data_IF_137403990933
#
_entry.id   IF_137403990933
#
_cell.length_a   1.000
_cell.length_b   1.000
_cell.length_c   1.000
_cell.angle_alpha   90.00
_cell.angle_beta   90.00
_cell.angle_gamma   90.00
#
_symmetry.space_group_name_H-M   'P 1'
#
loop_
_entity.id
_entity.type
_entity.pdbx_description
1 polymer ?
#
# COMPACT_ATOMS: atom_id res chain seq x y z
N UNK A 1 -44.18 3.23 -73.96
CA UNK A 1 -43.14 2.59 -74.09
C UNK A 1 -42.14 2.71 -72.50
N UNK A 2 -42.43 1.97 -71.78
CA UNK A 2 -41.89 1.70 -70.34
C UNK A 2 -40.63 0.90 -70.29
N UNK A 3 -39.60 1.40 -69.87
CA UNK A 3 -38.59 1.32 -69.90
C UNK A 3 -38.18 0.54 -68.27
N UNK A 4 -38.10 -0.94 -68.35
CA UNK A 4 -37.80 -1.85 -67.08
C UNK A 4 -36.63 -1.83 -66.69
N UNK A 5 -35.99 -0.81 -66.15
CA UNK A 5 -34.60 -0.83 -65.30
C UNK A 5 -34.33 -1.62 -64.92
N UNK A 6 -33.78 -3.04 -64.62
CA UNK A 6 -32.92 -4.40 -64.15
C UNK A 6 -31.85 -3.65 -63.08
N UNK A 7 -32.58 -3.22 -61.83
CA UNK A 7 -31.24 -3.05 -60.86
C UNK A 7 -30.08 -4.57 -60.79
N UNK A 8 -29.08 -4.26 -61.31
CA UNK A 8 -27.71 -5.23 -60.97
C UNK A 8 -28.05 -5.27 -59.56
N UNK A 9 -28.61 -6.65 -58.04
CA UNK A 9 -28.19 -6.86 -57.16
C UNK A 9 -26.50 -6.61 -56.90
N UNK A 10 -26.18 -5.77 -56.35
CA UNK A 10 -24.57 -5.73 -55.85
C UNK A 10 -24.12 -7.09 -54.99
N UNK A 11 -22.97 -7.02 -55.26
CA UNK A 11 -22.41 -8.61 -54.29
C UNK A 11 -23.26 -8.31 -52.85
N UNK A 12 -23.65 -9.05 -51.74
CA UNK A 12 -23.88 -8.99 -50.82
C UNK A 12 -22.42 -8.25 -49.91
N UNK A 13 -22.98 -7.72 -49.61
CA UNK A 13 -21.94 -7.28 -48.27
C UNK A 13 -21.38 -7.97 -47.07
N UNK A 14 -20.35 -8.25 -47.13
CA UNK A 14 -19.81 -9.32 -46.14
C UNK A 14 -20.49 -8.69 -44.80
N UNK A 15 -20.63 -9.50 -44.28
CA UNK A 15 -21.29 -9.55 -42.78
C UNK A 15 -20.17 -8.62 -41.66
N UNK A 16 -20.70 -7.42 -41.41
CA UNK A 16 -20.39 -6.79 -40.46
C UNK A 16 -19.95 -7.87 -39.06
N UNK A 17 -18.38 -7.70 -39.28
CA UNK A 17 -17.86 -8.54 -38.25
C UNK A 17 -17.25 -7.95 -36.92
N UNK A 18 -17.72 -7.68 -36.13
CA UNK A 18 -17.44 -6.84 -34.83
C UNK A 18 -16.61 -7.90 -33.85
N UNK A 19 -14.91 -7.09 -34.40
CA UNK A 19 -13.79 -7.81 -32.87
C UNK A 19 -13.68 -6.80 -32.89
N UNK A 20 -13.56 -7.28 -31.05
CA UNK A 20 -12.46 -6.22 -29.99
C UNK A 20 -11.13 -5.52 -30.48
N UNK A 21 -11.11 -4.36 -30.52
CA UNK A 21 -9.63 -3.73 -30.26
C UNK A 21 -8.39 -4.18 -29.95
N UNK A 22 -7.25 -4.03 -30.12
CA UNK A 22 -6.31 -4.75 -29.54
C UNK A 22 -5.98 -3.91 -27.82
N UNK A 23 -6.18 -4.78 -26.85
CA UNK A 23 -5.06 -4.32 -25.60
C UNK A 23 -4.34 -3.74 -25.63
N UNK A 24 -4.23 -2.48 -25.50
CA UNK A 24 -3.38 -1.44 -25.92
C UNK A 24 -2.56 -0.85 -24.33
N UNK A 25 -3.13 -0.92 -23.30
CA UNK A 25 -3.17 -0.34 -22.14
C UNK A 25 -3.13 -1.79 -20.97
N UNK A 26 -1.55 -2.38 -20.92
CA UNK A 26 -1.44 -2.83 -20.28
C UNK A 26 -0.02 -2.23 -19.01
N UNK A 27 -0.28 -2.77 -18.05
CA UNK A 27 1.25 -2.78 -16.84
C UNK A 27 1.47 -3.58 -16.27
N UNK A 28 2.07 -3.79 -15.71
CA UNK A 28 2.67 -5.18 -14.02
C UNK A 28 3.62 -4.43 -12.98
N UNK A 29 2.76 -4.43 -11.96
CA UNK A 29 3.72 -3.57 -10.71
C UNK A 29 4.11 -4.62 -9.51
N UNK A 30 5.35 -4.86 -9.37
CA UNK A 30 5.20 -6.71 -8.37
C UNK A 30 5.99 -6.02 -6.37
N UNK A 31 4.77 -6.39 -5.88
CA UNK A 31 4.68 -6.33 -4.54
C UNK A 31 5.19 -7.72 -4.09
N UNK A 32 7.04 -7.41 -3.64
CA UNK A 32 7.31 -8.91 -2.78
C UNK A 32 6.85 -10.43 -3.99
N UNK A 33 5.87 -11.44 -3.43
CA UNK A 33 5.29 -12.51 -4.56
C UNK A 33 4.20 -11.74 -5.29
N UNK A 34 3.76 -10.97 -5.05
CA UNK A 34 2.51 -10.82 -5.75
C UNK A 34 2.86 -9.51 -6.86
N UNK A 35 2.20 -9.53 -8.18
CA UNK A 35 2.17 -8.97 -9.43
C UNK A 35 1.08 -8.46 -9.09
N UNK A 36 0.91 -7.24 -9.51
CA UNK A 36 -0.42 -6.42 -9.98
C UNK A 36 -0.86 -5.85 -11.67
N UNK A 37 -1.52 -6.62 -12.34
CA UNK A 37 -1.27 -6.46 -13.68
C UNK A 37 -2.55 -5.51 -13.89
N UNK A 38 -2.12 -3.99 -14.14
CA UNK A 38 -3.07 -2.44 -14.62
C UNK A 38 -3.72 -2.95 -16.06
N UNK A 39 -5.08 -3.54 -16.76
CA UNK A 39 -5.45 -3.87 -17.99
C UNK A 39 -6.19 -2.42 -18.24
N UNK A 40 -6.11 -2.06 -19.34
CA UNK A 40 -7.63 -0.91 -19.72
C UNK A 40 -8.62 -2.00 -20.49
N UNK A 41 -9.99 -1.79 -20.16
CA UNK A 41 -10.47 -2.09 -21.36
C UNK A 41 -11.00 -1.81 -22.47
N UNK A 42 -10.69 -2.05 -23.80
CA UNK A 42 -10.99 -1.75 -25.20
C UNK A 42 -12.36 -1.03 -25.34
N UNK A 43 -12.82 0.38 -26.20
CA UNK A 43 -13.81 0.57 -25.86
C UNK A 43 -14.69 0.70 -27.38
N UNK A 44 -14.07 0.35 -28.61
CA UNK A 44 -13.81 0.09 -29.69
C UNK A 44 -13.52 -1.23 -30.68
N UNK A 45 -14.38 -1.54 -31.59
CA UNK A 45 -13.54 -2.45 -32.30
C UNK A 45 -12.89 -2.06 -33.17
N UNK A 46 -11.82 -2.96 -34.26
CA UNK A 46 -10.80 -3.11 -34.92
C UNK A 46 -11.73 -1.79 -36.24
N UNK A 47 -12.68 -1.92 -36.52
CA UNK A 47 -13.23 -0.79 -37.69
C UNK A 47 -13.67 0.31 -36.93
N UNK A 48 -13.26 1.07 -35.66
CA UNK A 48 -13.31 2.19 -35.02
C UNK A 48 -14.82 2.06 -34.46
N UNK A 49 -15.76 1.08 -34.85
CA UNK A 49 -17.12 1.02 -34.40
C UNK A 49 -17.37 1.16 -32.77
N UNK A 50 -18.13 1.91 -31.74
CA UNK A 50 -18.48 1.56 -30.66
C UNK A 50 -19.70 1.37 -30.61
N UNK A 51 -20.14 1.10 -29.36
CA UNK A 51 -19.26 0.53 -28.65
C UNK A 51 -18.50 -1.03 -28.77
N UNK A 52 -17.79 -1.11 -27.98
CA UNK A 52 -16.47 -2.50 -28.52
C UNK A 52 -17.77 -3.65 -28.61
N UNK A 53 -17.66 -4.89 -29.07
CA UNK A 53 -18.77 -5.86 -28.61
C UNK A 53 -17.36 -6.64 -28.00
N UNK A 54 -17.68 -6.72 -26.93
CA UNK A 54 -16.38 -7.35 -25.90
C UNK A 54 -17.48 -8.09 -24.79
N UNK A 55 -17.05 -9.47 -24.13
CA UNK A 55 -17.77 -9.82 -22.89
C UNK A 55 -16.90 -10.65 -22.09
N UNK A 56 -15.14 -10.40 -22.70
CA UNK A 56 -14.43 -10.43 -21.68
C UNK A 56 -13.46 -10.51 -21.91
N UNK A 57 -12.17 -10.37 -21.58
CA UNK A 57 -11.04 -10.00 -20.93
C UNK A 57 -10.33 -11.67 -20.47
N UNK A 58 -9.06 -12.12 -21.23
CA UNK A 58 -8.32 -13.17 -20.55
C UNK A 58 -7.16 -12.71 -20.71
N UNK A 59 -6.76 -12.40 -19.28
CA UNK A 59 -5.02 -11.81 -18.70
C UNK A 59 -4.01 -13.19 -18.57
N UNK A 60 -3.20 -13.61 -19.58
CA UNK A 60 -1.69 -14.71 -19.53
C UNK A 60 -0.54 -13.91 -19.41
N UNK A 61 0.02 -14.90 -19.08
CA UNK A 61 1.65 -14.69 -17.84
C UNK A 61 2.75 -15.38 -18.33
N UNK A 62 3.71 -15.61 -19.10
CA UNK A 62 4.55 -15.92 -19.56
C UNK A 62 6.33 -15.67 -18.31
N UNK A 63 6.63 -16.74 -17.97
CA UNK A 63 8.28 -15.99 -17.37
C UNK A 63 9.42 -16.70 -18.56
N UNK A 64 10.27 -16.11 -18.97
CA UNK A 64 11.08 -15.94 -19.73
C UNK A 64 12.64 -15.28 -20.35
N UNK A 65 13.47 -15.31 -20.25
CA UNK A 65 14.59 -14.12 -20.75
C UNK A 65 14.24 -13.17 -22.25
N UNK A 66 12.91 -13.56 -22.91
CA UNK A 66 12.90 -12.76 -23.85
C UNK A 66 11.04 -12.85 -23.98
N UNK A 67 10.16 -11.98 -24.47
CA UNK A 67 9.07 -12.38 -24.75
C UNK A 67 9.03 -13.52 -25.96
N UNK A 68 8.04 -13.87 -25.50
CA UNK A 68 7.30 -15.49 -27.32
C UNK A 68 7.15 -14.50 -28.14
N UNK A 69 7.95 -14.85 -29.44
CA UNK A 69 7.20 -14.86 -30.90
C UNK A 69 6.23 -13.86 -30.63
N UNK A 70 5.16 -12.94 -31.59
CA UNK A 70 3.94 -12.59 -31.95
C UNK A 70 3.19 -14.15 -32.63
N UNK A 71 2.19 -14.59 -32.18
CA UNK A 71 1.18 -15.77 -32.57
C UNK A 71 1.42 -16.92 -32.06
N UNK A 72 2.79 -17.12 -30.78
CA UNK A 72 3.37 -18.57 -29.86
C UNK A 72 2.75 -17.74 -28.60
N UNK A 73 2.88 -16.80 -28.09
CA UNK A 73 2.33 -16.15 -26.72
C UNK A 73 1.10 -17.05 -26.14
N UNK A 74 0.35 -16.74 -26.59
CA UNK A 74 -0.71 -17.48 -26.06
C UNK A 74 -0.70 -19.58 -26.24
N UNK A 75 0.17 -19.98 -27.13
CA UNK A 75 0.82 -20.90 -26.77
C UNK A 75 1.48 -21.47 -25.34
N UNK A 76 2.49 -20.61 -25.39
CA UNK A 76 3.25 -20.94 -24.24
C UNK A 76 2.75 -20.49 -22.85
N UNK A 77 2.00 -19.20 -22.83
CA UNK A 77 1.53 -19.11 -21.83
C UNK A 77 0.56 -18.96 -20.87
N UNK A 78 0.27 -18.92 -19.36
CA UNK A 78 -0.97 -19.77 -18.82
C UNK A 78 -1.86 -18.61 -18.70
N UNK A 79 -3.20 -18.68 -18.82
CA UNK A 79 -4.28 -17.92 -18.52
C UNK A 79 -4.19 -17.94 -17.29
N UNK A 80 -4.32 -16.43 -16.56
CA UNK A 80 -3.96 -16.20 -15.06
C UNK A 80 -5.57 -15.87 -14.59
N UNK A 81 -6.10 -15.13 -15.49
CA UNK A 81 -7.57 -14.35 -14.97
C UNK A 81 -8.32 -14.37 -16.42
N UNK A 82 -9.68 -14.61 -16.04
CA UNK A 82 -10.73 -13.90 -17.05
C UNK A 82 -11.52 -13.26 -16.33
N UNK A 83 -11.52 -11.89 -16.96
CA UNK A 83 -12.50 -10.99 -16.50
C UNK A 83 -13.83 -10.59 -17.23
N UNK A 84 -14.88 -10.98 -16.67
CA UNK A 84 -16.05 -10.44 -17.63
C UNK A 84 -16.27 -9.14 -18.07
N UNK A 85 -16.95 -8.57 -18.57
CA UNK A 85 -16.84 -7.65 -19.14
C UNK A 85 -18.38 -7.05 -19.35
N UNK A 86 -18.85 -5.77 -19.02
CA UNK A 86 -20.09 -5.77 -18.54
C UNK A 86 -20.74 -5.51 -19.83
N UNK A 87 -21.86 -5.69 -20.33
CA UNK A 87 -22.53 -5.07 -21.47
C UNK A 87 -22.51 -3.23 -21.76
N UNK A 88 -22.39 -2.72 -23.20
CA UNK A 88 -21.93 -1.63 -22.76
C UNK A 88 -23.44 -0.77 -22.79
N UNK A 89 -23.20 0.43 -22.01
CA UNK A 89 -24.27 1.37 -21.69
C UNK A 89 -25.33 1.94 -22.63
N UNK A 90 -26.72 1.65 -22.79
CA UNK A 90 -27.38 2.39 -24.03
C UNK A 90 -27.55 3.58 -23.47
N UNK A 91 -27.95 4.63 -24.26
CA UNK A 91 -28.52 5.98 -24.02
C UNK A 91 -29.82 5.36 -23.12
N UNK A 92 -30.17 6.13 -21.86
CA UNK A 92 -31.23 6.33 -20.94
C UNK A 92 -31.19 4.95 -20.04
N UNK A 93 -30.24 4.27 -20.22
CA UNK A 93 -29.70 3.14 -18.96
C UNK A 93 -29.48 3.81 -17.44
N UNK A 94 -29.80 3.37 -16.78
CA UNK A 94 -29.38 4.01 -15.11
C UNK A 94 -27.94 4.17 -14.86
N UNK A 95 -27.19 4.57 -14.01
CA UNK A 95 -25.76 4.86 -13.88
C UNK A 95 -25.36 3.54 -13.53
N UNK A 96 -24.37 3.01 -14.11
CA UNK A 96 -23.63 1.77 -13.42
C UNK A 96 -23.55 1.63 -11.81
N UNK A 97 -23.97 0.18 -11.17
CA UNK A 97 -23.83 0.12 -9.55
C UNK A 97 -22.16 0.35 -9.50
N UNK A 98 -21.54 0.43 -8.09
CA UNK A 98 -20.71 0.60 -7.46
C UNK A 98 -20.10 -0.65 -8.01
N UNK A 99 -18.53 -0.17 -7.87
CA UNK A 99 -17.74 -1.64 -8.76
C UNK A 99 -17.99 -2.97 -7.63
N UNK A 100 -18.29 -3.08 -6.30
CA UNK A 100 -18.46 -4.34 -5.03
C UNK A 100 -19.86 -5.04 -5.64
N UNK A 101 -20.58 -3.88 -6.97
CA UNK A 101 -21.68 -5.01 -7.17
C UNK A 101 -22.25 -5.12 -9.01
N UNK A 102 -20.89 -5.22 -9.47
CA UNK A 102 -20.99 -5.15 -10.65
C UNK A 102 -20.53 -6.64 -11.18
N UNK A 103 -21.39 -7.22 -12.23
CA UNK A 103 -21.21 -8.57 -12.61
C UNK A 103 -20.02 -8.52 -13.65
N UNK A 104 -19.48 -7.59 -13.77
CA UNK A 104 -18.49 -7.17 -15.04
C UNK A 104 -17.68 -6.03 -15.12
N UNK A 105 -16.46 -5.92 -15.86
CA UNK A 105 -16.00 -4.46 -15.94
C UNK A 105 -16.49 -3.85 -16.69
N UNK A 106 -16.32 -2.38 -16.96
CA UNK A 106 -16.74 -1.41 -17.76
C UNK A 106 -15.75 -0.94 -18.38
N UNK A 107 -16.23 -1.24 -20.00
CA UNK A 107 -15.59 -0.24 -20.96
C UNK A 107 -14.69 0.78 -21.19
N UNK A 108 -13.66 0.73 -21.32
CA UNK A 108 -12.69 2.30 -20.87
C UNK A 108 -12.31 2.04 -19.16
N UNK A 109 -12.75 1.09 -18.58
CA UNK A 109 -12.16 1.40 -16.82
C UNK A 109 -10.81 0.34 -17.18
N UNK A 110 -10.11 1.10 -15.99
CA UNK A 110 -9.11 0.31 -15.72
C UNK A 110 -9.13 -1.30 -14.44
N UNK A 111 -9.26 -2.39 -15.07
CA UNK A 111 -8.79 -3.47 -13.92
C UNK A 111 -7.66 -3.82 -13.71
N UNK A 112 -7.30 -4.48 -12.29
CA UNK A 112 -6.65 -5.19 -11.74
C UNK A 112 -6.14 -6.20 -11.67
N UNK A 113 -5.51 -7.23 -11.99
CA UNK A 113 -5.62 -8.94 -11.61
C UNK A 113 -4.65 -8.71 -11.13
N UNK A 114 -4.27 -9.86 -10.22
CA UNK A 114 -3.41 -10.24 -8.97
C UNK A 114 -2.59 -12.05 -9.31
N UNK A 115 -1.53 -11.26 -10.02
CA UNK A 115 -0.95 -12.52 -10.05
C UNK A 115 0.21 -13.01 -9.04
N UNK A 116 0.13 -13.94 -8.63
CA UNK A 116 0.78 -14.75 -7.18
C UNK A 116 1.90 -15.66 -7.55
N UNK A 117 2.99 -15.17 -7.99
CA UNK A 117 3.74 -15.85 -8.18
C UNK A 117 4.80 -16.84 -7.63
N UNK A 118 4.57 -18.03 -8.34
CA UNK A 118 4.84 -19.11 -7.39
C UNK A 118 6.99 -19.46 -7.38
N UNK A 119 7.18 -20.60 -7.00
CA UNK A 119 9.13 -20.59 -7.36
C UNK A 119 8.88 -21.34 -8.43
N UNK A 120 7.74 -22.41 -9.09
CA UNK A 120 7.74 -22.32 -10.47
C UNK A 120 8.28 -21.34 -11.63
N UNK A 121 7.37 -20.19 -11.16
CA UNK A 121 7.08 -19.20 -12.34
C UNK A 121 8.27 -18.27 -11.92
N UNK A 122 8.83 -18.46 -11.11
CA UNK A 122 10.16 -17.46 -11.20
C UNK A 122 11.44 -18.09 -12.10
N UNK A 123 11.04 -19.55 -12.46
CA UNK A 123 11.88 -20.07 -12.96
C UNK A 123 11.85 -19.65 -14.69
N UNK A 124 12.87 -19.25 -15.42
CA UNK A 124 12.61 -18.92 -17.30
C UNK A 124 12.00 -19.88 -17.74
N UNK A 125 11.25 -20.49 -18.30
CA UNK A 125 10.66 -21.82 -19.36
C UNK A 125 12.28 -21.73 -20.49
N UNK A 126 12.01 -22.63 -21.05
CA UNK A 126 13.25 -22.57 -21.76
C UNK A 126 12.63 -22.22 -23.44
N UNK A 127 13.62 -21.57 -24.26
CA UNK A 127 13.22 -21.22 -25.68
C UNK A 127 12.37 -22.52 -26.26
N UNK A 128 11.62 -22.24 -26.87
CA UNK A 128 11.47 -23.43 -28.13
C UNK A 128 11.90 -23.60 -29.08
N UNK A 129 12.29 -24.91 -29.20
CA UNK A 129 13.28 -25.55 -30.30
C UNK A 129 12.96 -24.58 -31.60
N UNK A 130 13.83 -24.23 -32.63
CA UNK A 130 13.65 -23.35 -33.73
C UNK A 130 13.11 -24.07 -34.70
N UNK A 131 12.09 -23.59 -35.40
CA UNK A 131 11.10 -24.37 -36.27
C UNK A 131 12.29 -24.73 -37.28
N UNK A 132 11.58 -25.95 -38.02
CA UNK A 132 12.54 -26.82 -38.96
C UNK A 132 12.63 -26.19 -40.11
N UNK A 133 12.23 -25.01 -40.61
CA UNK A 133 12.78 -24.06 -41.34
C UNK A 133 13.01 -22.97 -41.16
N UNK A 134 13.47 -23.07 -39.79
CA UNK A 134 14.95 -21.50 -39.55
C UNK A 134 16.28 -22.73 -39.28
N UNK A 135 16.33 -23.45 -39.18
CA UNK A 135 17.15 -24.23 -39.06
C UNK A 135 18.15 -24.61 -40.66
N UNK A 136 17.50 -23.81 -41.65
CA UNK A 136 17.98 -23.93 -43.07
C UNK A 136 18.86 -22.74 -43.50
N UNK A 137 18.87 -21.72 -42.54
CA UNK A 137 18.91 -20.20 -43.27
C UNK A 137 20.91 -20.26 -42.67
N UNK A 138 21.49 -20.45 -43.64
CA UNK A 138 23.12 -20.12 -43.52
C UNK A 138 22.99 -18.41 -42.34
N UNK A 139 23.28 -18.65 -41.27
CA UNK A 139 23.68 -17.56 -40.41
C UNK A 139 24.69 -17.15 -41.28
N UNK A 140 24.29 -15.33 -41.60
CA UNK A 140 25.74 -14.76 -42.31
C UNK A 140 27.00 -14.77 -40.69
N UNK A 141 28.16 -15.31 -41.08
CA UNK A 141 29.13 -15.21 -40.41
C UNK A 141 29.93 -13.84 -40.57
N UNK A 142 29.55 -12.93 -39.42
CA UNK A 142 29.92 -11.72 -39.62
C UNK A 142 31.65 -11.19 -39.65
N UNK A 143 32.30 -10.72 -40.75
CA UNK A 143 33.93 -10.46 -40.75
C UNK A 143 34.18 -10.16 -39.35
N UNK A 144 35.40 -10.46 -38.71
CA UNK A 144 36.20 -10.68 -38.03
C UNK A 144 36.66 -8.93 -38.37
N UNK A 145 35.98 -8.46 -36.91
CA UNK A 145 36.15 -6.93 -36.91
C UNK A 145 37.14 -7.28 -35.34
N UNK A 146 37.75 -6.19 -34.93
CA UNK A 146 38.98 -6.46 -34.63
C UNK A 146 38.26 -6.35 -32.64
N UNK A 147 38.97 -7.25 -31.63
CA UNK A 147 38.12 -7.24 -30.46
C UNK A 147 38.52 -6.86 -29.56
N UNK A 148 37.68 -5.56 -29.75
CA UNK A 148 37.24 -4.86 -28.22
C UNK A 148 36.96 -5.91 -27.32
N UNK A 149 37.58 -6.05 -25.99
CA UNK A 149 37.60 -6.54 -25.05
C UNK A 149 35.49 -6.74 -24.65
N UNK A 150 34.65 -7.39 -24.78
CA UNK A 150 33.24 -7.68 -24.39
C UNK A 150 33.43 -8.40 -23.41
N UNK A 151 33.27 -7.68 -21.96
CA UNK A 151 33.05 -8.51 -20.71
C UNK A 151 31.68 -8.49 -20.74
N UNK A 152 31.96 -10.44 -20.78
CA UNK A 152 30.85 -11.32 -20.67
C UNK A 152 29.35 -10.49 -20.15
N UNK A 153 28.46 -10.54 -20.60
CA UNK A 153 26.99 -9.85 -20.41
C UNK A 153 27.11 -11.20 -19.13
N UNK A 154 26.60 -10.86 -18.07
CA UNK A 154 25.65 -11.99 -16.97
C UNK A 154 24.70 -12.27 -17.67
N UNK A 155 24.41 -13.79 -17.03
CA UNK A 155 22.93 -14.50 -17.69
C UNK A 155 21.89 -13.46 -18.33
N UNK A 156 21.46 -13.94 -18.91
CA UNK A 156 20.38 -12.83 -18.70
C UNK A 156 18.71 -12.73 -18.57
N UNK A 157 19.11 -11.83 -17.55
CA UNK A 157 17.61 -12.16 -16.15
C UNK A 157 16.32 -12.48 -16.44
N UNK A 158 15.52 -13.01 -15.98
CA UNK A 158 14.62 -13.86 -16.05
C UNK A 158 13.27 -11.93 -15.84
N UNK A 159 12.34 -12.55 -17.04
CA UNK A 159 11.44 -11.20 -17.06
C UNK A 159 10.13 -12.29 -17.23
N UNK A 160 9.18 -11.80 -16.41
CA UNK A 160 7.36 -11.96 -16.66
C UNK A 160 6.73 -10.84 -17.55
N UNK A 161 6.32 -11.47 -19.03
CA UNK A 161 5.69 -11.26 -19.66
C UNK A 161 4.21 -11.34 -19.68
N UNK A 162 2.94 -10.17 -19.83
CA UNK A 162 1.56 -10.03 -19.28
C UNK A 162 0.93 -9.41 -21.00
N UNK A 163 0.04 -10.34 -21.68
CA UNK A 163 -0.49 -10.17 -22.07
C UNK A 163 -2.10 -10.05 -22.20
N UNK A 164 -3.31 -9.59 -22.77
CA UNK A 164 -4.34 -9.28 -22.09
C UNK A 164 -5.21 -9.45 -24.10
N UNK A 165 -6.17 -10.02 -23.71
CA UNK A 165 -6.85 -10.71 -24.92
C UNK A 165 -8.29 -10.66 -24.94
N UNK A 166 -9.32 -9.55 -25.63
CA UNK A 166 -10.44 -9.05 -25.62
C UNK A 166 -11.50 -10.61 -26.41
N UNK A 167 -12.20 -10.55 -25.88
CA UNK A 167 -13.35 -11.48 -27.31
C UNK A 167 -14.49 -11.24 -26.83
N UNK A 168 -14.99 -11.36 -28.12
CA UNK A 168 -16.65 -10.96 -27.93
C UNK A 168 -17.52 -12.03 -27.79
N UNK A 169 -18.84 -11.30 -28.06
CA UNK A 169 -19.86 -12.79 -27.97
C UNK A 169 -20.02 -13.91 -28.68
N UNK A 170 -19.08 -14.13 -29.66
CA UNK A 170 -19.38 -14.97 -30.60
C UNK A 170 -17.43 -15.46 -31.01
N UNK A 171 -17.06 -15.38 -28.86
CA UNK A 171 -15.89 -15.91 -29.00
C UNK A 171 -14.83 -15.60 -29.68
N UNK A 172 -14.50 -14.61 -30.62
CA UNK A 172 -13.75 -13.80 -31.29
C UNK A 172 -12.95 -13.45 -30.26
N UNK A 173 -11.26 -13.44 -30.93
CA UNK A 173 -10.29 -12.74 -29.81
C UNK A 173 -9.96 -11.18 -30.92
N UNK A 174 -9.81 -10.84 -29.91
CA UNK A 174 -8.45 -9.43 -30.87
C UNK A 174 -7.64 -9.79 -30.91
N UNK A 175 -6.80 -8.71 -32.17
CA UNK A 175 -5.38 -9.21 -32.21
C UNK A 175 -4.54 -8.94 -30.85
N UNK A 176 -3.29 -9.59 -31.16
CA UNK A 176 -2.59 -9.55 -29.58
C UNK A 176 -1.90 -7.70 -29.84
N UNK A 177 -2.27 -7.18 -28.35
CA UNK A 177 -1.98 -5.77 -28.09
C UNK A 177 -0.56 -6.02 -27.67
N UNK A 178 -0.49 -4.93 -26.52
CA UNK A 178 0.28 -4.71 -25.86
C UNK A 178 1.42 -5.80 -25.00
N UNK A 179 2.30 -5.62 -24.58
CA UNK A 179 3.11 -6.83 -23.37
C UNK A 179 3.85 -5.73 -22.59
N UNK A 180 3.12 -6.16 -21.60
CA UNK A 180 3.51 -5.56 -20.08
C UNK A 180 4.82 -6.43 -19.84
N UNK A 181 6.18 -5.77 -19.50
CA UNK A 181 7.34 -6.55 -19.16
C UNK A 181 7.80 -6.04 -17.70
N UNK A 182 7.83 -6.83 -17.05
CA UNK A 182 8.14 -7.12 -15.50
C UNK A 182 9.56 -7.54 -15.21
N UNK A 183 10.69 -7.19 -14.54
CA UNK A 183 12.06 -7.90 -14.36
C UNK A 183 11.89 -8.70 -13.34
N UNK A 184 12.18 -9.94 -13.21
CA UNK A 184 12.30 -11.13 -12.17
C UNK A 184 13.57 -10.67 -10.85
N UNK A 185 13.46 -9.08 -10.89
CA UNK A 185 14.84 -9.33 -10.02
C UNK A 185 14.88 -9.80 -8.37
N UNK A 186 15.43 -9.86 -7.90
CA UNK A 186 15.45 -10.46 -6.20
C UNK A 186 14.76 -9.42 -5.50
N UNK A 187 13.88 -9.73 -4.68
CA UNK A 187 13.04 -8.95 -3.76
C UNK A 187 13.98 -8.58 -2.20
N UNK A 188 13.59 -7.50 -1.86
CA UNK A 188 14.58 -7.08 -1.06
C UNK A 188 14.36 -8.01 0.26
N UNK A 189 14.67 -7.95 1.34
CA UNK A 189 14.58 -8.89 2.26
C UNK A 189 13.55 -8.26 3.32
N UNK A 190 12.62 -8.98 4.01
CA UNK A 190 11.74 -8.62 4.88
C UNK A 190 12.72 -7.80 6.01
N UNK A 191 11.43 -6.87 6.17
CA UNK A 191 12.53 -5.61 7.70
C UNK A 191 12.05 -6.62 8.92
N UNK A 192 12.62 -6.78 9.96
CA UNK A 192 12.46 -7.49 11.45
C UNK A 192 11.99 -6.10 12.37
N UNK A 193 11.59 -6.67 13.31
CA UNK A 193 11.42 -6.09 15.03
C UNK A 193 10.96 -5.00 14.94
N UNK A 194 9.63 -5.03 13.87
CA UNK A 194 8.47 -3.87 13.88
C UNK A 194 7.93 -3.49 15.65
N UNK A 195 7.94 -2.67 15.99
CA UNK A 195 7.59 -2.04 17.20
C UNK A 195 6.41 -0.87 17.29
N UNK A 196 5.48 -1.00 17.69
CA UNK A 196 4.61 0.06 17.62
C UNK A 196 4.31 0.75 19.28
N UNK A 197 4.18 1.93 19.13
CA UNK A 197 4.09 2.74 20.36
C UNK A 197 3.27 3.76 19.79
N UNK A 198 2.59 4.36 21.02
CA UNK A 198 1.59 5.76 20.97
C UNK A 198 1.84 6.51 22.01
N UNK A 199 1.25 7.71 22.04
CA UNK A 199 1.61 9.13 22.79
C UNK A 199 -0.07 9.81 22.70
N UNK A 200 0.05 10.74 23.05
CA UNK A 200 -1.22 11.77 22.80
C UNK A 200 -1.16 11.88 21.03
N UNK A 201 -2.14 11.44 20.49
CA UNK A 201 -2.46 11.93 18.79
C UNK A 201 -1.25 11.17 17.91
N UNK A 202 -0.15 10.66 18.16
CA UNK A 202 0.44 9.77 17.30
C UNK A 202 0.70 8.09 17.72
N UNK A 203 0.70 7.46 16.62
CA UNK A 203 1.53 5.90 16.34
C UNK A 203 2.66 6.28 16.24
N UNK A 204 3.68 6.01 17.31
CA UNK A 204 5.33 5.78 16.70
C UNK A 204 5.50 4.55 16.16
N UNK A 205 5.97 4.03 14.85
CA UNK A 205 6.37 2.68 14.09
C UNK A 205 8.15 2.59 14.41
N UNK A 206 8.83 1.99 14.36
CA UNK A 206 9.97 1.50 14.81
C UNK A 206 10.57 0.06 13.94
N UNK A 207 11.62 -0.29 13.31
CA UNK A 207 11.85 -1.45 12.73
C UNK A 207 13.18 -1.45 12.42
N UNK A 208 14.02 -2.54 12.35
CA UNK A 208 15.18 -3.26 12.38
C UNK A 208 15.41 -3.12 10.44
N UNK A 209 16.47 -3.00 9.73
CA UNK A 209 16.42 -3.59 8.46
C UNK A 209 17.14 -5.02 8.54
N UNK A 210 16.21 -6.01 7.58
CA UNK A 210 16.30 -7.29 7.49
C UNK A 210 17.98 -7.25 8.00
N UNK A 211 18.43 -8.38 8.98
CA UNK A 211 19.65 -9.14 9.00
C UNK A 211 20.03 -9.53 7.66
N UNK A 212 20.66 -8.79 7.00
CA UNK A 212 20.99 -8.98 5.68
C UNK A 212 22.35 -9.94 5.43
N UNK A 213 22.36 -10.55 4.53
CA UNK A 213 23.47 -11.52 4.28
C UNK A 213 24.65 -11.60 5.08
N UNK A 214 25.26 -10.51 6.02
CA UNK A 214 26.04 -10.15 7.04
C UNK A 214 25.92 -11.03 8.15
N UNK A 215 24.69 -11.39 8.69
CA UNK A 215 24.38 -11.67 9.82
C UNK A 215 24.75 -13.40 9.39
N UNK A 216 24.47 -14.12 8.21
CA UNK A 216 24.79 -15.18 7.97
C UNK A 216 26.21 -15.37 7.71
N UNK A 217 26.96 -14.50 6.99
CA UNK A 217 28.31 -14.87 7.01
C UNK A 217 29.14 -14.75 8.70
N UNK A 218 28.59 -13.93 9.34
CA UNK A 218 29.39 -13.71 10.55
C UNK A 218 28.46 -14.97 11.56
N UNK A 219 27.65 -15.23 11.75
CA UNK A 219 27.62 -16.88 12.05
C UNK A 219 28.37 -18.21 11.56
N UNK A 220 28.83 -18.22 10.61
CA UNK A 220 29.67 -19.01 9.87
C UNK A 220 30.93 -18.84 10.14
N UNK A 221 31.37 -17.35 10.31
CA UNK A 221 33.08 -17.45 10.03
C UNK A 221 33.08 -17.54 11.87
N UNK A 222 32.01 -17.82 13.28
CA UNK A 222 31.88 -18.19 14.24
C UNK A 222 32.49 -19.81 14.88
N UNK A 223 31.85 -20.54 13.18
CA UNK A 223 31.56 -22.09 13.15
C UNK A 223 32.89 -22.56 12.99
N UNK A 224 34.26 -22.36 12.45
CA UNK A 224 35.27 -22.39 12.06
C UNK A 224 36.06 -23.04 13.34
N UNK A 225 35.94 -24.16 13.85
CA UNK A 225 36.67 -24.98 14.58
C UNK A 225 37.71 -25.82 13.71
N UNK A 226 38.91 -25.61 14.13
CA UNK A 226 39.94 -26.10 13.63
C UNK A 226 39.73 -27.51 13.33
N UNK A 227 39.30 -27.78 11.57
CA UNK A 227 39.40 -29.71 11.58
C UNK A 227 41.31 -29.09 10.24
N UNK A 228 41.86 -30.33 10.54
CA UNK A 228 42.82 -30.68 9.66
C UNK A 228 42.59 -30.47 7.90
N UNK A 229 43.76 -30.18 7.86
CA UNK A 229 43.56 -30.37 6.25
C UNK A 229 44.14 -31.22 5.36
N UNK A 230 43.31 -31.81 5.07
CA UNK A 230 43.17 -32.76 4.04
C UNK A 230 42.70 -32.18 2.49
N UNK A 231 43.61 -32.69 1.47
CA UNK A 231 43.78 -32.33 0.37
C UNK A 231 42.09 -32.23 -0.16
N UNK A 232 41.74 -31.01 -0.35
CA UNK A 232 40.47 -31.22 -1.86
C UNK A 232 40.84 -30.66 -2.72
N UNK A 233 40.09 -31.89 -3.69
CA UNK A 233 40.12 -31.66 -5.00
C UNK A 233 39.77 -30.18 -5.96
N UNK A 234 40.27 -30.02 -6.44
CA UNK A 234 39.71 -28.24 -6.92
C UNK A 234 38.68 -29.19 -7.39
N UNK A 235 37.26 -28.47 -6.89
CA UNK A 235 35.77 -28.23 -7.38
C UNK A 235 35.46 -26.50 -7.32
N UNK A 236 36.03 -25.94 -9.10
CA UNK A 236 35.27 -24.63 -9.42
C UNK A 236 34.46 -24.06 -8.37
N UNK A 237 34.28 -23.01 -7.63
CA UNK A 237 33.44 -22.60 -6.74
C UNK A 237 31.97 -22.48 -7.73
N UNK A 238 30.80 -22.85 -7.62
CA UNK A 238 29.43 -22.53 -8.30
C UNK A 238 30.11 -20.99 -8.55
N UNK A 239 29.83 -20.50 -10.21
CA UNK A 239 29.83 -19.47 -10.36
C UNK A 239 28.87 -18.76 -9.55
N UNK A 240 29.77 -17.47 -8.89
CA UNK A 240 28.87 -16.34 -8.22
C UNK A 240 27.30 -16.16 -9.03
N UNK A 241 26.39 -16.69 -8.48
CA UNK A 241 25.03 -16.24 -9.24
C UNK A 241 24.97 -14.43 -9.00
N UNK A 242 25.39 -13.68 -10.37
CA UNK A 242 25.52 -12.52 -9.71
C UNK A 242 23.73 -12.05 -9.37
N UNK A 243 24.30 -11.49 -8.28
CA UNK A 243 23.23 -10.78 -7.43
C UNK A 243 22.07 -9.45 -8.27
N UNK A 244 21.03 -10.05 -9.11
CA UNK A 244 20.65 -8.89 -9.55
C UNK A 244 19.75 -8.17 -8.61
N UNK A 245 19.58 -8.34 -7.67
CA UNK A 245 19.53 -6.90 -7.01
C UNK A 245 19.53 -5.54 -7.11
N UNK A 246 17.98 -4.80 -7.37
CA UNK A 246 18.53 -3.55 -7.68
C UNK A 246 19.18 -2.87 -6.93
N UNK A 247 20.18 -1.82 -7.69
CA UNK A 247 21.41 -1.02 -7.20
C UNK A 247 20.92 0.28 -6.48
N UNK A 248 21.59 0.55 -5.43
CA UNK A 248 20.50 1.39 -4.35
C UNK A 248 20.24 0.94 -3.29
N UNK A 249 20.36 2.59 -2.28
CA UNK A 249 20.38 2.11 -0.82
C UNK A 249 18.80 1.51 -0.59
N UNK A 250 18.38 0.39 0.37
CA UNK A 250 17.15 0.26 0.87
C UNK A 250 16.35 1.54 1.95
N UNK A 251 15.14 1.62 1.08
CA UNK A 251 14.24 2.01 1.52
C UNK A 251 12.99 1.64 2.27
N UNK A 252 11.33 2.26 2.74
CA UNK A 252 10.96 1.52 2.93
C UNK A 252 9.22 1.73 3.11
N UNK A 253 8.41 1.11 2.79
CA UNK A 253 6.97 1.61 2.40
C UNK A 253 6.13 0.83 3.51
N UNK A 254 5.87 1.69 4.17
CA UNK A 254 4.99 1.71 5.54
C UNK A 254 3.06 2.00 4.99
N UNK A 255 2.65 0.80 5.67
CA UNK A 255 1.25 -0.09 5.40
C UNK A 255 0.44 0.01 6.08
N UNK A 256 -0.86 0.72 6.03
CA UNK A 256 -2.18 0.60 7.02
C UNK A 256 -3.38 -0.03 7.08
N UNK A 257 -4.04 -1.25 7.78
CA UNK A 257 -4.85 -1.93 7.34
C UNK A 257 -6.02 -1.30 7.86
N UNK A 258 -7.06 -0.77 7.88
CA UNK A 258 -8.25 -0.20 8.61
C UNK A 258 -8.74 -1.87 8.43
N UNK A 259 -8.74 -2.03 9.72
CA UNK A 259 -9.52 -3.51 9.96
C UNK A 259 -10.44 -3.00 11.32
N UNK A 260 -11.82 -3.19 11.50
CA UNK A 260 -12.58 -2.95 12.59
C UNK A 260 -12.58 -3.93 13.34
N UNK A 261 -12.27 -5.43 12.88
CA UNK A 261 -11.53 -6.22 13.77
C UNK A 261 -10.50 -7.36 13.26
N UNK A 262 -9.57 -7.05 14.34
CA UNK A 262 -8.23 -7.96 13.56
C UNK A 262 -8.30 -9.38 13.07
N UNK A 263 -9.43 -10.12 13.67
CA UNK A 263 -9.76 -11.78 14.07
C UNK A 263 -10.80 -11.74 12.33
N UNK A 264 -11.28 -10.82 11.52
CA UNK A 264 -12.24 -10.95 10.26
C UNK A 264 -11.25 -10.19 9.02
N UNK A 265 -9.75 -10.41 9.11
CA UNK A 265 -8.91 -10.15 7.75
C UNK A 265 -9.74 -10.99 6.82
N UNK A 266 -10.64 -10.06 5.71
CA UNK A 266 -11.26 -11.06 4.56
C UNK A 266 -9.71 -11.78 3.99
N UNK A 267 -10.67 -13.39 4.02
CA UNK A 267 -9.87 -14.43 3.73
C UNK A 267 -9.29 -14.18 2.10
N UNK A 268 -8.16 -13.96 2.10
CA UNK A 268 -7.76 -13.64 0.77
C UNK A 268 -7.78 -13.92 -0.47
N UNK A 269 -8.59 -14.85 -0.10
CA UNK A 269 -9.21 -16.18 -0.99
C UNK A 269 -10.61 -15.74 -1.90
N UNK A 270 -11.70 -14.65 -1.27
CA UNK A 270 -12.89 -14.61 -1.75
C UNK A 270 -13.23 -12.83 -2.84
N UNK A 271 -11.95 -12.18 -2.41
CA UNK A 271 -11.67 -10.85 -3.50
C UNK A 271 -11.86 -11.71 -4.81
N UNK A 272 -12.50 -11.73 -6.42
CA UNK A 272 -12.39 -12.29 -7.51
C UNK A 272 -10.84 -11.29 -7.81
N UNK A 273 -9.71 -12.38 -8.67
CA UNK A 273 -8.75 -12.05 -8.82
C UNK A 273 -8.65 -10.84 -9.79
N UNK A 274 -9.54 -10.57 -10.33
CA UNK A 274 -9.81 -9.40 -11.07
C UNK A 274 -10.16 -7.69 -10.54
N UNK A 275 -10.34 -8.08 -9.21
CA UNK A 275 -10.65 -6.81 -8.49
C UNK A 275 -10.21 -6.44 -7.46
N UNK A 276 -8.49 -7.17 -7.63
CA UNK A 276 -8.03 -6.76 -6.45
C UNK A 276 -7.28 -5.44 -6.38
N UNK A 277 -7.62 -4.44 -5.63
CA UNK A 277 -6.43 -3.20 -5.92
C UNK A 277 -5.35 -2.99 -5.08
N UNK A 278 -4.39 -2.40 -5.67
CA UNK A 278 -2.47 -2.81 -5.01
C UNK A 278 -3.30 -1.96 -3.61
N UNK A 279 -2.20 -2.04 -2.18
CA UNK A 279 -2.41 -1.21 -1.47
C UNK A 279 -1.26 -0.34 -1.51
N UNK A 280 -2.06 0.97 -0.94
CA UNK A 280 -1.29 1.88 -1.00
C UNK A 280 -0.33 2.24 -0.08
N UNK A 281 0.80 2.76 0.00
CA UNK A 281 1.77 3.18 1.03
C UNK A 281 0.86 4.20 1.92
N UNK A 282 1.45 4.60 3.45
CA UNK A 282 0.65 6.06 3.85
C UNK A 282 2.16 7.28 3.44
N UNK A 283 3.11 6.60 3.47
CA UNK A 283 3.99 7.66 2.84
C UNK A 283 4.21 7.72 1.03
N UNK A 284 4.38 8.89 0.81
CA UNK A 284 4.26 9.13 -0.80
C UNK A 284 5.54 9.06 -1.56
N UNK A 285 6.77 8.80 -0.41
CA UNK A 285 8.13 8.40 -1.03
C UNK A 285 8.45 7.38 -0.30
N UNK A 286 9.07 6.59 -0.77
CA UNK A 286 9.87 5.33 -0.30
C UNK A 286 10.37 6.38 0.78
N UNK A 287 10.69 5.59 2.47
CA UNK A 287 11.67 6.13 3.90
C UNK A 287 12.92 5.93 3.77
N UNK A 288 13.63 7.01 3.87
CA UNK A 288 15.22 6.20 4.10
C UNK A 288 15.45 5.90 5.83
N UNK A 289 14.65 6.34 7.21
CA UNK A 289 14.33 6.29 8.10
C UNK A 289 13.91 4.77 8.37
N UNK A 290 14.42 3.98 9.49
CA UNK A 290 13.46 3.21 10.48
C UNK A 290 12.54 3.67 11.41
N UNK A 291 11.70 4.08 11.19
CA UNK A 291 11.03 4.97 11.99
C UNK A 291 9.91 5.57 11.32
N UNK A 292 8.33 5.44 11.61
CA UNK A 292 7.16 6.43 10.94
C UNK A 292 6.40 6.65 12.02
N UNK A 293 5.32 8.22 11.87
CA UNK A 293 4.71 8.21 12.86
C UNK A 293 3.55 8.51 12.06
N UNK A 294 2.26 8.05 12.30
CA UNK A 294 0.81 8.15 12.00
C UNK A 294 -0.43 8.54 13.23
N UNK A 295 -1.12 9.05 12.95
CA UNK A 295 -2.33 9.68 13.76
C UNK A 295 -2.96 8.59 14.45
N UNK A 296 -2.78 8.58 15.87
CA UNK A 296 -3.38 7.93 16.44
C UNK A 296 -4.84 8.31 16.98
N UNK A 297 -5.40 7.19 16.41
CA UNK A 297 -6.94 7.00 15.95
C UNK A 297 -7.15 6.45 18.03
N UNK A 298 -8.14 7.18 19.15
CA UNK A 298 -8.40 6.61 19.83
C UNK A 298 -9.20 5.64 20.00
N UNK A 299 -9.27 4.27 20.59
CA UNK A 299 -10.44 3.78 20.90
C UNK A 299 -10.69 2.48 19.39
N UNK A 300 -9.52 2.89 18.20
CA UNK A 300 -9.99 2.32 17.18
C UNK A 300 -8.37 0.91 16.76
N UNK A 301 -8.68 0.21 16.51
CA UNK A 301 -7.79 -0.61 16.08
C UNK A 301 -6.83 -0.45 15.23
N UNK A 302 -5.47 0.26 14.34
CA UNK A 302 -4.67 0.38 13.58
C UNK A 302 -3.59 -0.88 13.34
N UNK A 303 -3.53 -1.64 12.61
CA UNK A 303 -2.53 -2.18 12.19
C UNK A 303 -1.35 -1.87 11.15
N UNK A 304 -0.70 -2.24 11.25
CA UNK A 304 0.88 -1.74 9.75
C UNK A 304 1.36 -2.77 9.54
N UNK A 305 2.00 -2.42 8.36
CA UNK A 305 3.35 -3.65 8.19
C UNK A 305 4.07 -2.63 7.13
N UNK A 306 5.76 -3.14 6.90
CA UNK A 306 6.33 -2.57 6.53
C UNK A 306 6.81 -3.55 5.21
N UNK A 307 7.66 -2.87 4.60
CA UNK A 307 7.67 -3.56 3.01
C UNK A 307 9.25 -3.17 2.72
N UNK A 308 10.38 -3.89 2.49
CA UNK A 308 11.72 -2.77 2.48
C UNK A 308 11.22 -2.70 0.75
N UNK A 309 11.84 -1.39 0.29
CA UNK A 309 11.86 -1.31 -1.47
C UNK A 309 13.38 -1.21 -1.96
N UNK A 310 13.57 -1.48 -3.25
CA UNK A 310 14.82 -0.96 -3.73
C UNK A 310 14.79 -0.50 -5.34
N UNK A 311 15.49 0.05 -5.83
CA UNK A 311 15.54 0.45 -6.92
C UNK A 311 15.09 1.93 -7.01
N UNK A 312 14.96 2.73 -7.99
CA UNK A 312 14.38 3.89 -8.44
C UNK A 312 13.06 3.74 -9.54
N UNK A 313 11.93 4.94 -9.28
CA UNK A 313 10.94 4.76 -10.47
C UNK A 313 11.45 4.37 -12.13
N UNK A 314 10.50 4.13 -12.68
CA UNK A 314 9.46 3.07 -12.78
C UNK A 314 10.09 1.44 -12.25
N UNK A 315 11.14 1.43 -11.84
CA UNK A 315 11.75 0.01 -11.73
C UNK A 315 12.10 -0.11 -10.18
N UNK A 316 11.01 0.35 -9.15
CA UNK A 316 10.89 0.33 -8.05
C UNK A 316 10.46 -1.39 -7.54
N UNK A 317 10.94 -2.08 -6.68
CA UNK A 317 10.77 -3.65 -6.55
C UNK A 317 10.64 -3.90 -4.74
N UNK A 318 9.84 -3.81 -4.52
CA UNK A 318 8.92 -3.97 -2.83
C UNK A 318 9.59 -5.44 -2.52
N UNK A 319 10.09 -5.83 -1.11
CA UNK A 319 9.93 -7.18 -0.61
C UNK A 319 8.58 -7.72 0.07
N UNK A 320 8.43 -8.46 0.61
CA UNK A 320 7.97 -9.17 1.66
C UNK A 320 7.25 -8.27 2.59
N UNK A 321 6.22 -8.00 3.03
CA UNK A 321 5.82 -7.45 4.48
C UNK A 321 5.94 -8.26 5.53
N UNK A 322 6.99 -7.08 6.51
CA UNK A 322 6.62 -7.67 8.17
C UNK A 322 5.51 -8.18 8.05
N UNK A 323 5.47 -9.29 9.45
CA UNK A 323 4.07 -9.58 10.10
C UNK A 323 3.75 -8.43 10.39
N UNK A 324 2.40 -8.38 10.31
CA UNK A 324 1.31 -6.94 10.91
C UNK A 324 1.68 -6.93 12.35
N UNK A 325 1.39 -5.71 13.03
CA UNK A 325 1.42 -5.52 14.24
C UNK A 325 0.38 -4.66 14.43
N UNK A 326 -0.15 -4.67 15.67
CA UNK A 326 -1.59 -4.03 15.46
C UNK A 326 -1.62 -3.22 16.90
N UNK A 327 -2.11 -2.11 17.28
CA UNK A 327 -2.18 -1.50 18.61
C UNK A 327 -3.25 -0.61 18.31
N UNK A 328 -4.53 -0.80 19.78
CA UNK A 328 -5.80 0.01 20.20
C UNK A 328 -5.19 1.37 21.09
N UNK A 329 -4.98 1.99 20.60
CA UNK A 329 -4.87 3.61 21.31
C UNK A 329 -6.23 3.79 22.56
N UNK A 330 -5.30 4.05 23.80
CA UNK A 330 -6.39 4.45 24.41
C UNK A 330 -5.81 5.70 25.23
N UNK A 331 -6.70 6.63 25.47
CA UNK A 331 -6.61 8.05 25.91
C UNK A 331 -6.46 8.15 27.21
N UNK A 332 -4.73 7.63 27.76
CA UNK A 332 -4.62 8.18 29.10
C UNK A 332 -3.72 9.18 29.40
N UNK A 333 -3.92 10.18 28.35
CA UNK A 333 -3.14 11.39 28.40
C UNK A 333 -3.78 12.37 28.89
N UNK A 334 -3.24 13.21 30.13
CA UNK A 334 -4.40 14.27 30.70
C UNK A 334 -3.30 15.64 30.33
N UNK A 335 -4.39 16.59 30.18
CA UNK A 335 -3.76 17.63 29.58
C UNK A 335 -2.89 18.72 30.56
N UNK A 336 -2.21 19.74 29.73
CA UNK A 336 -1.09 20.04 30.64
C UNK A 336 -1.86 20.87 31.78
N UNK A 337 -1.32 21.26 32.89
CA UNK A 337 -1.78 21.56 34.19
C UNK A 337 -2.41 23.29 33.55
N UNK A 338 -3.25 23.91 34.34
CA UNK A 338 -3.13 25.25 33.53
C UNK A 338 -2.41 26.18 34.99
N UNK A 339 -1.79 27.30 33.75
CA UNK A 339 -0.87 27.72 34.24
C UNK A 339 -1.48 29.55 34.44
N UNK A 340 -0.49 29.89 35.25
CA UNK A 340 -0.67 31.70 35.29
C UNK A 340 -1.93 32.00 36.18
N UNK A 341 -2.36 31.04 37.07
CA UNK A 341 -3.38 31.19 38.06
C UNK A 341 -3.06 32.59 38.98
N UNK A 342 -4.02 32.94 38.40
CA UNK A 342 -4.07 34.58 39.96
C UNK A 342 -5.61 34.63 40.75
N UNK A 343 -5.83 35.03 41.87
CA UNK A 343 -6.21 35.66 43.18
C UNK A 343 -6.62 36.56 42.96
N UNK A 344 -7.83 37.27 43.15
CA UNK A 344 -7.72 38.84 43.33
C UNK A 344 -9.43 38.59 44.50
N UNK A 345 -9.02 39.51 45.31
CA UNK A 345 -9.96 39.27 46.30
C UNK A 345 -11.01 40.46 46.11
N UNK A 346 -12.03 40.50 45.69
CA UNK A 346 -13.36 41.32 45.65
C UNK A 346 -14.17 41.49 47.22
N UNK A 347 -15.27 42.48 46.80
CA UNK A 347 -16.06 42.55 48.33
C UNK A 347 -17.30 40.84 48.03
N UNK A 348 -16.70 40.26 49.29
CA UNK A 348 -17.37 39.16 49.19
C UNK A 348 -17.21 38.22 48.33
N UNK A 349 -16.01 38.03 47.66
CA UNK A 349 -15.89 37.13 46.71
C UNK A 349 -14.40 36.96 46.42
N UNK A 350 -14.01 35.90 45.70
CA UNK A 350 -12.71 36.00 45.08
C UNK A 350 -12.45 35.53 43.73
N UNK A 351 -12.00 36.27 43.31
CA UNK A 351 -12.16 35.90 41.51
C UNK A 351 -10.68 35.22 41.39
N UNK A 352 -10.87 34.39 40.40
CA UNK A 352 -9.71 33.53 39.99
C UNK A 352 -9.29 33.35 37.99
N UNK A 353 -8.41 33.84 37.42
CA UNK A 353 -8.34 34.15 36.42
C UNK A 353 -7.14 33.05 36.16
N UNK A 354 -6.88 32.51 35.18
CA UNK A 354 -5.37 30.99 34.63
C UNK A 354 -5.54 31.21 33.07
N UNK A 355 -4.35 31.03 32.61
CA UNK A 355 -4.39 31.04 31.13
C UNK A 355 -4.86 29.62 30.65
N UNK A 356 -6.14 29.89 29.49
CA UNK A 356 -6.47 29.01 28.64
C UNK A 356 -5.36 27.58 27.76
N UNK A 357 -5.75 26.50 28.57
CA UNK A 357 -4.67 25.12 27.87
C UNK A 357 -5.73 25.43 26.51
N UNK A 358 -4.41 24.92 25.49
CA UNK A 358 -4.61 24.41 24.21
C UNK A 358 -5.06 23.20 23.24
N UNK A 359 -5.25 22.33 24.55
CA UNK A 359 -5.19 20.93 24.52
C UNK A 359 -6.24 20.67 23.72
N UNK A 360 -6.25 19.45 22.72
CA UNK A 360 -7.42 20.02 21.41
C UNK A 360 -8.64 18.91 21.93
N UNK A 361 -8.50 18.24 23.23
CA UNK A 361 -9.92 17.24 23.64
C UNK A 361 -10.16 18.08 25.60
N UNK A 362 -9.48 19.43 25.31
CA UNK A 362 -10.01 20.36 26.70
C UNK A 362 -10.99 20.04 26.88
N UNK A 363 -12.29 19.49 27.97
CA UNK A 363 -13.47 19.50 28.43
C UNK A 363 -14.14 20.21 29.67
N UNK A 364 -12.40 20.70 29.84
CA UNK A 364 -13.04 22.41 30.90
C UNK A 364 -12.21 22.57 32.44
N UNK A 365 -12.41 23.12 33.45
CA UNK A 365 -11.89 23.21 34.54
C UNK A 365 -12.38 22.66 35.65
N UNK A 366 -11.75 22.29 36.66
CA UNK A 366 -11.99 21.80 37.80
C UNK A 366 -11.38 23.05 39.22
N UNK A 367 -12.21 23.33 39.86
CA UNK A 367 -11.52 24.59 40.55
C UNK A 367 -11.19 23.82 41.85
N UNK A 368 -10.07 24.17 42.30
CA UNK A 368 -10.01 23.36 44.03
C UNK A 368 -9.78 24.42 45.29
N UNK A 369 -10.17 24.07 45.82
CA UNK A 369 -9.90 25.54 47.55
C UNK A 369 -9.62 24.52 48.29
N UNK A 370 -8.80 25.31 49.31
CA UNK A 370 -8.81 24.79 50.90
C UNK A 370 -8.50 26.34 51.55
N UNK A 371 -8.32 26.03 52.97
CA UNK A 371 -7.89 26.98 54.18
C UNK A 371 -6.34 27.35 54.01
N UNK A 372 -5.67 28.13 54.19
CA UNK A 372 -4.21 28.38 54.14
C UNK A 372 -3.64 27.52 54.52
N UNK A 373 -2.21 26.78 54.50
CA UNK A 373 -1.81 25.72 55.24
C UNK A 373 -2.33 24.61 55.03
N UNK A 374 -3.89 24.27 54.42
CA UNK A 374 -4.31 23.11 53.95
C UNK A 374 -3.38 22.07 53.10
N UNK A 375 -3.26 20.72 53.33
CA UNK A 375 -1.93 20.20 52.62
C UNK A 375 -3.04 19.55 51.29
N UNK A 376 -4.71 19.05 51.45
CA UNK A 376 -5.34 18.87 50.50
C UNK A 376 -6.27 19.96 50.13
N UNK A 377 -6.85 19.79 48.71
CA UNK A 377 -7.54 21.32 48.49
C UNK A 377 -9.00 20.45 48.05
N UNK A 378 -10.44 20.92 47.79
CA UNK A 378 -11.44 20.01 47.99
C UNK A 378 -11.86 21.18 46.56
N UNK A 379 -12.76 20.24 45.89
CA UNK A 379 -13.26 20.82 44.27
C UNK A 379 -14.56 21.80 44.94
N UNK A 380 -14.60 23.31 44.32
CA UNK A 380 -15.62 23.73 44.65
C UNK A 380 -16.53 23.67 43.36
N UNK A 381 -16.33 23.19 42.21
CA UNK A 381 -16.79 22.81 41.08
C UNK A 381 -17.03 21.47 40.74
N UNK A 382 -18.37 20.66 40.92
CA UNK A 382 -18.65 19.36 40.92
C UNK A 382 -18.61 19.07 39.32
N UNK A 383 -18.66 19.82 38.15
CA UNK A 383 -18.55 19.83 36.80
C UNK A 383 -17.68 20.46 35.99
N UNK A 384 -16.93 20.55 35.66
CA UNK A 384 -15.74 21.12 34.70
C UNK A 384 -16.33 22.17 33.99
N UNK A 385 -16.31 23.51 34.19
CA UNK A 385 -16.08 24.74 33.59
C UNK A 385 -15.90 25.31 32.62
N UNK A 386 -16.08 25.57 31.77
CA UNK A 386 -15.62 25.98 29.89
C UNK A 386 -14.54 27.10 30.09
N UNK A 387 -15.01 27.99 30.93
CA UNK A 387 -14.35 29.25 30.95
C UNK A 387 -12.77 28.98 32.30
N UNK A 388 -11.30 29.95 31.49
CA UNK A 388 -10.71 29.87 32.44
C UNK A 388 -10.45 31.25 33.39
N UNK A 389 -11.75 31.13 33.97
CA UNK A 389 -11.98 32.31 35.09
C UNK A 389 -13.39 31.30 35.72
N UNK A 390 -12.97 31.90 36.94
CA UNK A 390 -13.96 31.34 38.10
C UNK A 390 -14.00 32.58 39.01
N UNK A 391 -15.51 33.03 39.92
CA UNK A 391 -15.45 33.58 40.98
C UNK A 391 -16.38 32.81 42.18
N UNK A 392 -15.24 32.81 43.53
CA UNK A 392 -15.69 32.43 44.32
C UNK A 392 -16.68 33.15 45.28
N UNK A 393 -17.65 32.94 45.29
CA UNK A 393 -18.56 33.42 46.53
C UNK A 393 -18.95 33.34 47.94
N UNK A 394 -18.48 32.05 47.81
CA UNK A 394 -18.44 31.65 49.43
C UNK A 394 -17.69 31.60 50.46
N UNK A 395 -17.18 32.97 50.33
CA UNK A 395 -15.81 33.26 51.20
C UNK A 395 -16.23 34.01 52.54
N UNK A 396 -15.54 33.60 53.37
CA UNK A 396 -15.68 34.35 54.75
C UNK A 396 -14.59 35.31 55.08
N UNK A 397 -15.36 36.58 55.20
CA UNK A 397 -14.22 38.05 55.36
C UNK A 397 -12.72 37.67 56.24
N UNK A 398 -11.76 37.90 56.16
CA UNK A 398 -10.59 37.88 57.09
C UNK A 398 -10.15 36.37 56.98
N UNK A 399 -10.95 35.36 56.37
CA UNK A 399 -10.20 34.02 55.96
C UNK A 399 -9.60 34.07 54.69
N UNK A 400 -8.43 33.60 55.12
CA UNK A 400 -6.83 33.07 53.87
C UNK A 400 -7.36 31.98 53.19
N UNK A 401 -7.79 31.81 51.81
CA UNK A 401 -7.94 30.71 50.92
C UNK A 401 -6.68 29.99 50.23
N UNK A 402 -6.22 28.70 50.21
CA UNK A 402 -5.63 28.53 48.81
C UNK A 402 -6.51 28.04 47.42
N UNK A 403 -6.05 28.01 46.83
CA UNK A 403 -6.85 27.97 45.39
C UNK A 403 -5.41 26.99 44.53
N UNK A 404 -6.07 26.13 43.52
CA UNK A 404 -5.75 25.43 42.33
C UNK A 404 -7.05 25.02 41.42
N UNK A 405 -6.27 25.14 39.74
CA UNK A 405 -7.26 24.36 39.15
C UNK A 405 -6.53 23.18 38.22
N UNK A 406 -7.06 21.87 38.08
CA UNK A 406 -6.98 21.36 37.51
C UNK A 406 -7.70 21.49 35.61
N UNK A 407 -7.30 21.16 34.79
CA UNK A 407 -7.66 20.46 33.52
C UNK A 407 -8.11 19.24 33.42
N UNK A 408 -9.50 19.39 32.75
CA UNK A 408 -9.79 17.82 32.44
C UNK A 408 -10.36 17.62 31.05
N UNK A 409 -9.84 16.68 30.40
CA UNK A 409 -10.11 16.10 28.79
C UNK A 409 -12.20 16.02 28.70
N UNK A 410 -12.33 15.98 27.53
CA UNK A 410 -13.50 15.58 27.00
C UNK A 410 -13.83 14.00 27.25
N UNK A 411 -12.99 12.97 27.60
CA UNK A 411 -13.12 11.76 27.86
C UNK A 411 -14.26 11.08 28.38
N UNK A 412 -14.81 10.05 27.85
CA UNK A 412 -16.28 9.51 28.66
C UNK A 412 -15.88 8.32 28.67
N UNK A 413 -16.62 7.29 29.87
CA UNK A 413 -16.91 8.18 31.03
C UNK A 413 -16.43 8.27 31.91
N UNK A 414 -14.81 8.58 31.65
CA UNK A 414 -13.69 8.83 32.98
C UNK A 414 -12.56 9.53 32.03
N UNK A 415 -12.45 11.06 32.40
CA UNK A 415 -11.80 11.68 31.87
C UNK A 415 -10.28 11.91 32.69
N UNK A 416 -9.85 12.03 32.03
CA UNK A 416 -7.78 12.36 32.44
C UNK A 416 -8.36 13.64 32.95
N UNK A 417 -7.12 13.88 33.73
CA UNK A 417 -7.21 14.93 34.91
C UNK A 417 -5.52 15.47 35.52
N UNK A 418 -5.55 16.76 34.57
CA UNK A 418 -4.10 17.01 34.58
C UNK A 418 -3.91 17.40 36.20
N UNK A 419 -2.46 17.36 36.76
CA UNK A 419 -1.58 18.22 37.58
C UNK A 419 -2.71 19.05 38.20
N UNK A 420 -2.27 19.77 39.68
CA UNK A 420 -2.52 21.23 39.93
C UNK A 420 -2.15 22.05 39.33
N UNK A 421 -2.63 22.80 39.04
CA UNK A 421 -1.84 24.64 38.66
C UNK A 421 -0.72 24.82 39.60
N UNK A 422 -0.13 25.80 39.26
CA UNK A 422 0.60 26.42 41.06
C UNK A 422 -0.42 26.91 41.68
N UNK A 423 -0.36 27.40 43.15
CA UNK A 423 -1.38 27.50 44.25
C UNK A 423 -1.34 28.55 44.22
N UNK A 424 -2.14 29.26 44.58
CA UNK A 424 -2.65 30.88 44.96
C UNK A 424 -2.94 31.07 46.45
N UNK A 425 -2.96 31.59 47.00
CA UNK A 425 -3.56 32.13 48.19
C UNK A 425 -3.97 33.93 48.27
N UNK A 426 -5.07 34.00 48.78
CA UNK A 426 -5.60 35.19 48.72
C UNK A 426 -6.83 35.18 49.96
N UNK A 427 -6.65 36.65 50.87
CA UNK A 427 -7.28 36.59 51.91
C UNK A 427 -8.82 37.23 51.15
N UNK A 428 -10.11 36.56 51.67
CA UNK A 428 -11.25 37.54 51.56
C UNK A 428 -11.44 38.10 51.98
N UNK A 429 -12.26 39.56 51.33
CA UNK A 429 -12.47 41.09 52.30
C UNK A 429 -13.96 40.80 52.52
#
# INVERSE_FOLDING_TARGET
MTASACGKKGPPLAPFVHIPAAVEKISAERVGSDVYVKVTVPVQNIDASKPADITRIDVYGFTGTTPPARGLFLAQAERLAMIPVAPAARPGDPPPPPETQRSGALQGSEVTVRDVLTAEQLVPKPPPPPLENERRRPVPVPAATPTRQVVPAGPPMPRRFYMAIAFSDRARSSPQGAVADLPLSVVPATPDGMRLTYSSGMVQLSWQPSGGLLGFIVDRALAIEEAPFDEVPSSQPPAAVASDVPAGPTRYNVYRIESADPLTLPDAAVASAWSSPRPLPLNTTPLATLEFSDAAEFERTQCYMVRAVRGAAPALVEGEATPMACVRPVDTFPPAPPANLTAVAGEGSISLIWEPNIDVDLGGYLVLRGEAGSATLQPLTETPIPDARYTDRDVKPGTRYVYAVVAVDDRVPLPNISAESLRVEETAR
#
